data_IF_966403603022
#
_entry.id   IF_966403603022
#
_cell.length_a   1.000
_cell.length_b   1.000
_cell.length_c   1.000
_cell.angle_alpha   90.00
_cell.angle_beta   90.00
_cell.angle_gamma   90.00
#
_symmetry.space_group_name_H-M   'P 1'
#
loop_
_entity.id
_entity.type
_entity.pdbx_description
1 polymer ?
#
# COMPACT_ATOMS: atom_id res chain seq x y z
N UNK A 1 12.77 -12.49 12.70
CA UNK A 1 12.41 -11.38 11.11
C UNK A 1 12.21 -12.80 9.82
N UNK A 2 11.11 -13.22 9.21
CA UNK A 2 11.32 -13.67 8.14
C UNK A 2 11.19 -13.04 7.06
N UNK A 3 11.64 -12.68 5.99
CA UNK A 3 11.46 -11.93 4.92
C UNK A 3 11.00 -13.01 4.02
N UNK A 4 9.89 -12.91 3.80
CA UNK A 4 8.89 -13.85 2.69
C UNK A 4 9.47 -13.10 1.56
N UNK A 5 10.20 -13.07 0.40
CA UNK A 5 10.40 -12.89 -1.25
C UNK A 5 9.60 -13.66 -1.82
N UNK A 6 8.53 -13.50 -2.88
CA UNK A 6 7.67 -14.19 -3.41
C UNK A 6 8.36 -14.16 -4.88
N UNK A 7 8.93 -15.43 -4.57
CA UNK A 7 9.86 -15.92 -6.01
C UNK A 7 8.68 -16.10 -7.45
N UNK A 8 9.26 -15.44 -8.59
CA UNK A 8 8.09 -15.97 -9.71
C UNK A 8 8.06 -17.28 -9.71
N UNK A 9 6.91 -17.71 -10.35
CA UNK A 9 6.40 -18.61 -10.38
C UNK A 9 7.42 -19.33 -11.75
N UNK A 10 7.78 -20.47 -11.70
CA UNK A 10 8.17 -21.23 -12.93
C UNK A 10 6.99 -21.25 -14.37
N UNK A 11 6.48 -20.22 -14.84
CA UNK A 11 5.76 -20.03 -16.22
C UNK A 11 4.69 -19.01 -16.23
N UNK A 12 5.11 -18.21 -16.89
CA UNK A 12 4.06 -16.93 -17.19
C UNK A 12 4.33 -16.23 -18.20
N UNK A 13 4.49 -16.45 -19.35
CA UNK A 13 4.66 -15.35 -20.47
C UNK A 13 3.76 -14.45 -20.75
N UNK A 14 2.81 -14.02 -19.53
CA UNK A 14 1.82 -13.07 -19.64
C UNK A 14 2.41 -11.67 -18.25
N UNK A 15 1.51 -10.73 -18.09
CA UNK A 15 2.41 -9.46 -17.27
C UNK A 15 1.94 -10.00 -15.98
N UNK A 16 2.15 -11.20 -15.09
CA UNK A 16 2.11 -11.71 -13.92
C UNK A 16 3.51 -11.87 -13.28
N UNK A 17 4.18 -10.58 -13.38
CA UNK A 17 6.00 -10.48 -12.93
C UNK A 17 5.53 -9.95 -11.23
N UNK A 18 5.25 -10.33 -9.96
CA UNK A 18 5.31 -10.25 -9.21
C UNK A 18 7.38 -10.25 -8.72
N UNK A 19 8.10 -10.07 -9.51
CA UNK A 19 9.49 -10.26 -9.35
C UNK A 19 9.56 -8.69 -8.74
N UNK A 20 9.78 -9.19 -7.16
CA UNK A 20 10.78 -7.43 -6.57
C UNK A 20 9.44 -7.10 -5.01
N UNK A 21 8.73 -7.97 -5.13
CA UNK A 21 7.81 -7.73 -4.09
C UNK A 21 8.33 -8.37 -2.92
N UNK A 22 8.75 -7.46 -1.65
CA UNK A 22 9.63 -7.55 -0.24
C UNK A 22 8.32 -7.23 0.75
N UNK A 23 7.58 -8.01 1.17
CA UNK A 23 7.18 -8.41 2.65
C UNK A 23 7.94 -9.01 4.25
N UNK A 24 7.70 -7.61 4.91
CA UNK A 24 8.27 -8.46 6.16
C UNK A 24 7.51 -8.46 7.46
N UNK A 25 7.26 -9.34 7.90
CA UNK A 25 6.26 -9.54 8.81
C UNK A 25 6.01 -10.85 9.74
N UNK A 26 5.30 -10.99 10.85
CA UNK A 26 5.52 -12.03 11.28
C UNK A 26 4.28 -12.82 11.49
N UNK A 27 3.77 -13.17 10.24
CA UNK A 27 2.69 -14.19 9.71
C UNK A 27 2.84 -14.75 8.26
N UNK A 28 1.75 -15.84 7.84
CA UNK A 28 1.37 -16.28 6.65
C UNK A 28 0.79 -15.02 5.87
N UNK A 29 1.82 -14.78 5.18
CA UNK A 29 1.24 -13.66 3.98
C UNK A 29 0.26 -14.70 3.12
N UNK A 30 -0.45 -13.94 2.78
CA UNK A 30 -2.26 -14.68 1.55
C UNK A 30 -1.79 -13.68 0.23
N UNK A 31 -0.67 -13.81 -0.75
CA UNK A 31 -1.37 -13.15 -1.85
C UNK A 31 -2.33 -13.84 -2.61
N UNK A 32 -3.10 -12.89 -2.76
CA UNK A 32 -3.99 -13.57 -3.50
C UNK A 32 -4.29 -13.61 -5.29
N UNK A 33 -2.95 -13.89 -6.14
CA UNK A 33 -2.41 -14.03 -7.55
C UNK A 33 -3.98 -13.93 -8.27
N UNK A 34 -4.42 -12.99 -8.62
CA UNK A 34 -5.70 -13.04 -9.55
C UNK A 34 -5.23 -12.69 -10.49
N UNK A 35 -4.87 -13.21 -11.81
CA UNK A 35 -4.13 -12.42 -12.76
C UNK A 35 -5.11 -11.40 -13.64
N UNK A 36 -3.77 -10.21 -13.59
CA UNK A 36 -3.99 -8.47 -13.74
C UNK A 36 -3.84 -7.77 -12.37
N UNK A 37 -3.77 -7.88 -11.38
CA UNK A 37 -3.45 -7.12 -9.81
C UNK A 37 -3.30 -8.02 -8.88
N UNK A 38 -2.15 -7.77 -7.98
CA UNK A 38 -2.06 -8.66 -7.12
C UNK A 38 -2.39 -8.32 -5.69
N UNK A 39 -3.31 -8.87 -5.32
CA UNK A 39 -3.73 -8.29 -4.17
C UNK A 39 -3.15 -9.23 -2.77
N UNK A 40 -2.63 -8.13 -2.75
CA UNK A 40 -1.27 -8.12 -1.00
C UNK A 40 -2.38 -8.26 -0.20
N UNK A 41 -2.56 -9.19 0.89
CA UNK A 41 -3.00 -9.06 2.42
C UNK A 41 -1.83 -8.68 3.37
N UNK A 42 -1.41 -7.95 4.49
CA UNK A 42 -0.35 -8.36 4.99
C UNK A 42 -1.09 -9.12 6.64
N UNK A 43 -0.34 -8.75 7.28
CA UNK A 43 -0.80 -9.13 8.65
C UNK A 43 -1.33 -8.78 9.67
N UNK A 44 -2.62 -8.55 10.44
CA UNK A 44 -3.00 -7.95 11.47
C UNK A 44 -1.66 -7.31 12.58
N UNK A 45 -0.61 -7.55 12.40
CA UNK A 45 0.89 -6.63 13.11
C UNK A 45 1.73 -5.84 11.98
N UNK A 46 2.58 -4.82 13.00
CA UNK A 46 3.27 -3.90 12.07
C UNK A 46 4.05 -4.75 11.37
N UNK A 47 3.96 -4.66 9.88
CA UNK A 47 4.43 -4.87 8.64
C UNK A 47 5.27 -3.63 8.17
N UNK A 48 5.83 -4.58 7.09
CA UNK A 48 6.73 -3.40 5.94
C UNK A 48 6.51 -4.05 4.84
N UNK A 49 6.35 -3.77 3.86
CA UNK A 49 5.54 -3.77 2.49
C UNK A 49 6.63 -2.84 1.47
N UNK A 50 7.16 -3.21 0.62
CA UNK A 50 7.15 -2.69 -0.74
C UNK A 50 6.81 -3.53 -2.63
N UNK A 51 6.10 -2.38 -2.71
CA UNK A 51 6.05 -2.73 -4.36
C UNK A 51 6.83 -3.24 -5.13
N UNK A 52 6.30 -3.18 -6.66
CA UNK A 52 6.68 -3.30 -7.56
C UNK A 52 6.75 -2.15 -8.46
N UNK A 53 7.00 -2.16 -9.56
CA UNK A 53 6.62 -0.89 -11.11
C UNK A 53 5.46 -1.99 -11.44
N UNK A 54 4.46 -2.10 -11.04
CA UNK A 54 2.80 -2.68 -11.81
C UNK A 54 2.07 -1.82 -10.72
N UNK A 55 0.61 -2.09 -11.18
CA UNK A 55 -0.14 -1.88 -10.64
C UNK A 55 -0.72 -3.06 -9.70
N UNK A 56 -0.67 -2.71 -8.16
CA UNK A 56 -0.66 -3.42 -6.92
C UNK A 56 -1.91 -2.97 -6.12
N UNK A 57 -1.91 -4.24 -5.33
CA UNK A 57 -3.19 -3.57 -4.08
C UNK A 57 -3.27 -4.42 -2.78
N UNK A 58 -2.89 -3.00 -2.25
CA UNK A 58 -2.48 -3.10 -0.52
C UNK A 58 -3.61 -3.46 0.74
N UNK A 59 -3.23 -4.07 1.15
CA UNK A 59 -4.40 -4.59 2.48
C UNK A 59 -3.39 -4.33 3.76
N UNK A 60 -3.17 -3.61 4.28
CA UNK A 60 -1.98 -3.55 5.75
C UNK A 60 -2.87 -4.56 7.36
N UNK A 61 -4.38 -3.81 7.45
CA UNK A 61 -5.14 -4.63 7.75
C UNK A 61 -4.86 -3.67 9.52
N UNK A 62 -4.15 -4.43 10.45
CA UNK A 62 -4.41 -4.11 11.83
C UNK A 62 -2.57 -4.23 11.99
N UNK A 63 -1.97 -2.64 12.77
CA UNK A 63 -0.79 -2.59 13.21
C UNK A 63 -0.59 -1.27 12.40
N UNK A 64 0.55 -0.61 13.26
CA UNK A 64 1.67 -0.16 12.35
C UNK A 64 2.43 -0.47 11.30
N UNK A 65 1.44 0.12 10.25
CA UNK A 65 2.55 -0.24 8.88
C UNK A 65 3.16 0.55 8.12
N UNK A 66 4.42 0.07 7.91
CA UNK A 66 4.91 1.10 6.68
C UNK A 66 4.92 0.21 4.73
N UNK A 67 4.14 0.62 4.14
CA UNK A 67 3.85 0.21 2.68
C UNK A 67 4.26 1.15 2.01
N UNK A 68 5.11 0.90 1.01
CA UNK A 68 4.95 1.71 -0.63
C UNK A 68 4.73 0.79 -2.04
N UNK A 69 3.73 1.29 -2.64
CA UNK A 69 3.41 0.95 -3.83
C UNK A 69 4.35 0.92 -4.53
N UNK A 70 5.26 1.47 -4.76
CA UNK A 70 6.53 1.85 -6.06
C UNK A 70 6.46 2.42 -7.11
N UNK A 71 6.08 2.04 -7.68
CA UNK A 71 5.69 2.28 -9.16
C UNK A 71 4.55 1.23 -9.84
N UNK A 72 3.59 2.12 -10.63
CA UNK A 72 2.11 1.62 -11.07
C UNK A 72 1.35 2.28 -10.67
N UNK A 73 0.20 2.08 -10.90
CA UNK A 73 -1.53 2.63 -10.39
C UNK A 73 -1.45 1.83 -8.77
N UNK A 74 -1.52 1.73 -7.52
CA UNK A 74 -1.60 1.36 -6.59
C UNK A 74 -2.80 1.63 -5.84
N UNK A 75 -3.46 0.94 -5.09
CA UNK A 75 -4.07 0.69 -4.12
C UNK A 75 -4.09 0.69 -3.05
N UNK A 76 -3.23 1.52 -2.20
CA UNK A 76 -2.95 1.14 -1.03
C UNK A 76 -4.36 1.56 0.44
N UNK A 77 -4.50 0.39 1.52
CA UNK A 77 -5.64 0.50 2.62
C UNK A 77 -4.60 0.20 3.75
N UNK A 78 -4.35 1.06 4.69
CA UNK A 78 -4.35 1.07 5.93
C UNK A 78 -4.63 0.60 6.66
N UNK A 79 -5.96 0.87 7.21
CA UNK A 79 -7.22 0.30 7.65
C UNK A 79 -7.11 0.35 9.00
N UNK A 80 -6.07 0.03 10.03
CA UNK A 80 -6.26 0.43 11.59
C UNK A 80 -4.53 0.38 12.43
N UNK A 81 -4.16 1.58 13.09
CA UNK A 81 -3.44 1.70 13.26
C UNK A 81 -2.34 3.21 12.99
N UNK A 82 -1.18 3.09 13.35
CA UNK A 82 -0.81 4.54 12.89
C UNK A 82 -0.04 3.88 11.68
N UNK A 83 -0.09 4.42 10.35
CA UNK A 83 0.17 3.82 9.55
C UNK A 83 1.26 4.63 8.31
N UNK A 84 2.20 4.10 7.85
CA UNK A 84 3.18 5.20 7.12
C UNK A 84 2.54 4.58 5.35
N UNK A 85 2.11 5.45 4.51
CA UNK A 85 2.16 4.83 3.41
C UNK A 85 2.37 5.45 2.38
N UNK A 86 3.07 5.10 1.39
CA UNK A 86 3.76 5.87 0.09
C UNK A 86 2.73 4.98 -1.23
N UNK A 87 2.50 5.72 -2.44
CA UNK A 87 1.46 5.52 -3.63
C UNK A 87 3.05 5.26 -4.06
N UNK A 88 4.08 6.39 -4.66
CA UNK A 88 4.96 5.83 -5.43
C UNK A 88 5.36 6.61 -6.75
N UNK A 89 5.03 5.98 -7.94
CA UNK A 89 5.63 6.56 -9.40
C UNK A 89 4.29 6.17 -9.84
N UNK A 90 2.97 6.81 -10.00
CA UNK A 90 1.86 6.61 -10.87
C UNK A 90 0.68 7.22 -10.56
N UNK A 91 -0.39 7.16 -10.90
CA UNK A 91 -1.57 7.79 -10.28
C UNK A 91 -2.78 6.79 -8.98
N UNK A 92 -1.78 6.98 -8.10
CA UNK A 92 -2.27 6.23 -6.77
C UNK A 92 -3.62 6.31 -6.11
N UNK A 93 -4.12 5.17 -4.91
CA UNK A 93 -5.55 5.56 -4.67
C UNK A 93 -4.94 4.85 -3.16
N UNK A 94 -4.61 5.81 -2.25
CA UNK A 94 -4.13 5.89 -0.73
C UNK A 94 -4.98 5.99 -0.02
N UNK A 95 -5.34 5.05 1.28
CA UNK A 95 -6.23 5.29 2.30
C UNK A 95 -5.66 5.15 3.33
N UNK A 96 -5.32 5.92 4.59
CA UNK A 96 -4.97 5.68 5.73
C UNK A 96 -5.95 5.20 6.78
N UNK A 97 -6.98 4.98 6.91
CA UNK A 97 -8.09 4.43 7.91
C UNK A 97 -8.07 5.45 8.87
N UNK A 98 -7.81 4.39 9.99
CA UNK A 98 -7.96 4.66 11.39
C UNK A 98 -7.04 4.74 12.26
N UNK A 99 -6.55 6.17 12.48
CA UNK A 99 -5.29 6.34 13.53
C UNK A 99 -4.52 7.29 13.03
N UNK A 100 -3.73 7.53 13.18
CA UNK A 100 -2.59 8.94 12.80
C UNK A 100 -1.73 8.72 11.81
N UNK A 101 -2.55 8.84 10.50
CA UNK A 101 -1.51 8.59 9.58
C UNK A 101 -0.70 9.40 8.74
N UNK A 102 0.10 8.46 8.31
CA UNK A 102 1.00 9.53 7.52
C UNK A 102 1.29 9.13 6.06
N UNK A 103 0.69 9.68 4.83
CA UNK A 103 0.16 9.50 3.46
C UNK A 103 1.11 9.96 2.73
N UNK A 104 1.43 9.89 1.67
CA UNK A 104 2.63 10.16 0.70
C UNK A 104 1.93 9.46 -0.75
N UNK A 105 1.66 10.95 -1.51
CA UNK A 105 0.79 10.46 -2.80
C UNK A 105 2.54 10.28 -4.10
N UNK A 106 3.70 10.82 -4.08
CA UNK A 106 4.40 10.84 -4.33
C UNK A 106 4.23 11.72 -5.71
N UNK A 107 4.28 11.08 -6.79
CA UNK A 107 4.46 11.20 -8.39
C UNK A 107 3.41 11.06 -9.00
N UNK A 108 2.34 11.81 -9.59
CA UNK A 108 1.22 11.56 -10.28
C UNK A 108 -0.11 12.32 -10.09
N UNK A 109 -1.55 11.77 -10.22
CA UNK A 109 -2.45 12.51 -10.04
C UNK A 109 -3.07 11.51 -8.99
N UNK A 110 -2.61 11.46 -7.67
CA UNK A 110 -3.00 10.74 -6.29
C UNK A 110 -4.85 11.03 -5.83
N UNK A 111 -5.02 9.91 -5.08
CA UNK A 111 -6.34 10.07 -4.89
C UNK A 111 -5.77 9.49 -2.88
N UNK A 112 -5.92 10.51 -1.94
CA UNK A 112 -5.28 10.32 -0.87
C UNK A 112 -6.72 10.65 0.37
N UNK A 113 -6.79 9.42 0.97
CA UNK A 113 -7.67 9.62 2.12
C UNK A 113 -7.18 9.58 3.62
N UNK A 114 -7.49 10.58 4.35
CA UNK A 114 -6.59 10.11 5.76
C UNK A 114 -7.94 9.55 6.72
N UNK A 115 -9.11 9.68 6.55
CA UNK A 115 -9.99 9.06 6.92
C UNK A 115 -10.17 9.72 8.30
N UNK A 116 -9.98 8.68 9.57
CA UNK A 116 -10.00 8.72 10.56
C UNK A 116 -8.70 9.11 11.68
N UNK A 117 -8.60 10.03 12.19
CA UNK A 117 -7.59 10.89 12.83
C UNK A 117 -7.01 11.72 12.71
N UNK A 118 -5.84 11.89 13.31
CA UNK A 118 -4.67 13.38 13.07
C UNK A 118 -4.07 12.77 12.02
N UNK A 119 -4.33 13.16 10.55
CA UNK A 119 -3.44 12.65 9.86
C UNK A 119 -2.52 13.55 8.32
N UNK A 120 -1.85 13.20 8.33
CA UNK A 120 -0.61 13.99 7.57
C UNK A 120 -0.35 13.42 5.83
N UNK A 121 -1.18 14.39 5.30
CA UNK A 121 -1.33 13.81 4.14
C UNK A 121 -0.28 14.84 2.79
N UNK A 122 0.57 14.18 1.97
CA UNK A 122 1.70 15.03 0.88
C UNK A 122 0.42 14.39 -0.52
N UNK A 123 0.12 15.20 -1.22
CA UNK A 123 -0.01 14.72 -2.51
C UNK A 123 1.19 14.53 -3.39
N UNK A 124 2.59 15.38 -3.25
CA UNK A 124 3.58 15.44 -3.92
C UNK A 124 3.23 15.95 -5.21
N UNK A 125 3.34 15.52 -6.13
CA UNK A 125 3.51 15.95 -7.37
C UNK A 125 2.56 15.73 -8.71
N UNK A 126 1.38 16.49 -8.93
CA UNK A 126 0.85 16.36 -10.47
C UNK A 126 -0.45 17.07 -10.03
N UNK A 127 -1.76 16.11 -10.36
CA UNK A 127 -3.12 17.04 -9.89
C UNK A 127 -3.84 15.91 -8.97
N UNK A 128 -3.57 16.37 -7.71
CA UNK A 128 -4.10 15.59 -6.58
C UNK A 128 -5.73 15.97 -5.94
N UNK A 129 -6.15 14.89 -5.23
CA UNK A 129 -7.43 15.18 -4.49
C UNK A 129 -7.09 14.51 -3.42
N UNK A 130 -6.97 15.13 -2.14
CA UNK A 130 -6.86 14.88 -0.62
C UNK A 130 -8.15 15.13 -0.11
N UNK A 131 -8.20 14.20 0.77
CA UNK A 131 -9.87 14.42 1.79
C UNK A 131 -9.24 13.86 3.34
N UNK A 132 -8.84 14.83 3.88
CA UNK A 132 -8.78 14.21 5.45
C UNK A 132 -10.24 14.52 6.01
N UNK A 133 -11.08 14.08 6.55
CA UNK A 133 -12.04 14.13 6.66
C UNK A 133 -11.67 14.74 8.46
N UNK A 134 -12.13 15.52 9.43
CA UNK A 134 -11.55 16.45 10.67
C UNK A 134 -12.64 15.11 11.43
N UNK A 135 -11.67 14.53 12.80
CA UNK A 135 -12.47 14.09 13.93
C UNK A 135 -14.18 14.51 14.20
N UNK A 136 -14.54 13.28 13.92
CA UNK A 136 -15.95 13.10 15.04
C UNK A 136 -15.88 13.36 15.96
N UNK A 137 -16.41 14.75 16.91
CA UNK A 137 -16.86 15.20 17.99
C UNK A 137 -17.61 14.53 18.74
#
# INVERSE_FOLDING_TARGET
MSQIVIPSPPHSTGPDDCDGLIITGSGELRPTTRPGIPRINLTPLDDIAYGTNQDEEFAALEGNDLVGGGGGNDVIQGNQGEDTLSGGEGDDSVMGGKGNDIVDGNAGNDVLYGDRGDDILYGGGGNDYIESPMLEY
#
